data_IF_920754734015
#
_entry.id   IF_920754734015
#
_cell.length_a   1.000
_cell.length_b   1.000
_cell.length_c   1.000
_cell.angle_alpha   90.00
_cell.angle_beta   90.00
_cell.angle_gamma   90.00
#
_symmetry.space_group_name_H-M   'P 1'
#
loop_
_entity.id
_entity.type
_entity.pdbx_description
1 polymer ?
#
# COMPACT_ATOMS: atom_id res chain seq x y z
N UNK A 1 -9.44 11.60 7.43
CA UNK A 1 -9.70 11.70 5.82
C UNK A 1 -9.21 10.07 5.75
N UNK A 2 -10.04 8.92 4.92
CA UNK A 2 -9.48 7.90 4.63
C UNK A 2 -9.38 8.01 2.78
N UNK A 3 -8.26 7.23 2.76
CA UNK A 3 -7.73 7.12 1.23
C UNK A 3 -7.28 5.64 0.87
N UNK A 4 -8.07 5.62 -0.05
CA UNK A 4 -7.55 4.22 -1.08
C UNK A 4 -6.85 4.22 -2.45
N UNK A 5 -5.84 2.93 -2.66
CA UNK A 5 -5.66 2.66 -4.04
C UNK A 5 -6.79 2.62 -4.83
N UNK A 6 -6.78 3.18 -6.29
CA UNK A 6 -8.02 3.00 -7.21
C UNK A 6 -7.90 2.25 -7.45
N UNK A 7 -6.23 1.20 -8.10
CA UNK A 7 -6.02 0.10 -8.63
C UNK A 7 -6.68 -0.74 -7.83
N UNK A 8 -7.32 -1.89 -8.77
CA UNK A 8 -8.08 -2.99 -8.18
C UNK A 8 -6.83 -4.14 -8.17
N UNK A 9 -6.49 -4.14 -8.95
CA UNK A 9 -5.44 -5.48 -8.55
C UNK A 9 -3.69 -4.79 -8.71
N UNK A 10 -3.44 -5.84 -7.88
CA UNK A 10 -2.15 -5.60 -7.98
C UNK A 10 -0.89 -6.91 -8.13
N UNK A 11 0.48 -7.08 -8.83
CA UNK A 11 1.26 -7.98 -9.19
C UNK A 11 1.70 -8.50 -7.50
N UNK A 12 1.40 -9.79 -7.88
CA UNK A 12 2.26 -10.60 -6.89
C UNK A 12 3.55 -10.55 -6.40
N UNK A 13 4.46 -10.20 -5.12
CA UNK A 13 5.72 -9.59 -5.24
C UNK A 13 6.50 -10.96 -5.03
N UNK A 14 5.83 -12.13 -5.94
CA UNK A 14 6.65 -13.29 -5.47
C UNK A 14 6.58 -14.06 -7.01
N UNK A 15 5.91 -14.23 -7.72
CA UNK A 15 5.34 -14.71 -8.77
C UNK A 15 4.79 -13.78 -9.86
N UNK A 16 4.61 -13.00 -9.75
CA UNK A 16 4.30 -11.30 -10.88
C UNK A 16 2.65 -12.00 -11.50
N UNK A 17 1.90 -12.53 -10.86
CA UNK A 17 1.02 -12.86 -11.09
C UNK A 17 -0.08 -11.93 -10.87
N UNK A 18 -1.05 -11.03 -11.28
CA UNK A 18 -2.04 -9.96 -10.86
C UNK A 18 -3.31 -10.32 -10.30
N UNK A 19 -3.29 -9.81 -9.36
CA UNK A 19 -4.50 -10.31 -8.35
C UNK A 19 -5.42 -9.21 -7.86
N UNK A 20 -6.89 -9.19 -7.92
CA UNK A 20 -7.78 -8.13 -7.47
C UNK A 20 -8.21 -8.79 -6.59
N UNK A 21 -8.04 -10.32 -5.98
CA UNK A 21 -8.76 -10.66 -4.93
C UNK A 21 -8.86 -10.93 -3.24
N UNK A 22 -9.52 -9.67 -2.82
CA UNK A 22 -9.31 -9.00 -1.76
C UNK A 22 -9.50 -10.37 -0.40
N UNK A 23 -8.48 -10.05 0.12
CA UNK A 23 -8.37 -11.17 1.63
C UNK A 23 -8.78 -9.90 2.59
N UNK A 24 -8.32 -8.95 3.10
CA UNK A 24 -8.55 -8.20 3.82
C UNK A 24 -8.61 -6.68 3.42
N UNK A 25 -8.99 -5.73 4.08
CA UNK A 25 -8.47 -4.11 4.08
C UNK A 25 -8.31 -3.47 5.39
N UNK A 26 -6.87 -4.00 5.73
CA UNK A 26 -6.14 -3.46 7.15
C UNK A 26 -6.05 -1.49 7.02
N UNK A 27 -6.09 -0.74 7.82
CA UNK A 27 -5.98 0.89 7.61
C UNK A 27 -5.08 1.07 8.17
N UNK A 28 -4.00 1.77 8.03
CA UNK A 28 -2.53 2.39 8.44
C UNK A 28 -2.78 3.99 8.44
N UNK A 29 -2.00 4.16 9.54
CA UNK A 29 -1.26 5.88 9.58
C UNK A 29 -0.35 6.12 9.53
N UNK A 30 -0.24 6.86 7.83
CA UNK A 30 1.00 7.15 7.15
C UNK A 30 1.27 8.47 7.36
N UNK A 31 2.42 9.14 8.02
CA UNK A 31 2.74 10.22 7.88
C UNK A 31 3.05 10.83 6.03
N UNK A 32 2.67 11.98 5.84
CA UNK A 32 2.66 12.70 4.99
C UNK A 32 3.13 13.96 5.01
N UNK A 33 3.69 14.87 4.16
CA UNK A 33 4.03 16.43 3.82
C UNK A 33 3.08 17.21 4.78
N UNK A 34 3.80 17.77 5.64
CA UNK A 34 3.57 18.70 6.43
C UNK A 34 2.56 20.30 5.82
N UNK A 35 1.59 20.29 6.20
CA UNK A 35 1.08 21.90 5.85
C UNK A 35 1.23 22.57 7.07
N UNK A 36 2.31 23.76 6.31
CA UNK A 36 2.84 24.87 7.40
C UNK A 36 3.61 23.95 8.49
N UNK A 37 3.62 24.58 9.70
CA UNK A 37 4.54 23.64 10.90
C UNK A 37 4.21 22.54 11.70
N UNK A 38 2.48 22.12 10.75
CA UNK A 38 2.30 20.86 11.60
C UNK A 38 2.47 19.71 10.30
N UNK A 39 2.74 18.72 11.16
CA UNK A 39 2.69 17.18 10.61
C UNK A 39 1.41 16.70 10.12
N UNK A 40 1.48 15.99 9.11
CA UNK A 40 -0.33 15.50 8.27
C UNK A 40 -0.20 14.08 8.68
N UNK A 41 -1.24 13.63 9.09
CA UNK A 41 -1.47 11.80 8.76
C UNK A 41 -2.36 11.64 8.08
N UNK A 42 -1.91 10.96 7.40
CA UNK A 42 -3.27 10.17 6.06
C UNK A 42 -3.71 8.46 6.86
N UNK A 43 -5.14 8.09 7.27
CA UNK A 43 -5.13 7.00 6.99
C UNK A 43 -5.35 6.19 5.78
N UNK A 44 -4.79 5.12 5.51
CA UNK A 44 -4.62 4.73 4.45
C UNK A 44 -5.25 3.44 4.15
N UNK A 45 -6.34 2.91 3.57
CA UNK A 45 -7.02 1.52 3.63
C UNK A 45 -6.02 0.88 2.13
N UNK A 46 -5.65 0.03 2.80
CA UNK A 46 -4.45 -0.93 1.67
C UNK A 46 -5.17 -2.34 1.82
N UNK A 47 -5.11 -2.56 0.37
CA UNK A 47 -5.89 -4.03 0.27
C UNK A 47 -4.85 -5.63 0.75
N UNK A 48 -5.60 -6.27 1.22
CA UNK A 48 -4.46 -7.31 1.31
C UNK A 48 -5.13 -8.56 0.38
N UNK A 49 -4.39 -8.85 -0.48
CA UNK A 49 -4.69 -9.78 -1.61
C UNK A 49 -4.35 -11.09 -1.69
N UNK A 50 -5.34 -11.77 -2.38
CA UNK A 50 -4.90 -13.12 -2.36
C UNK A 50 -3.90 -13.57 -3.69
N UNK A 51 -2.87 -14.32 -3.60
CA UNK A 51 -2.37 -14.79 -4.71
C UNK A 51 -3.42 -15.84 -5.83
N UNK A 52 -3.29 -15.62 -6.79
CA UNK A 52 -4.46 -16.10 -7.32
C UNK A 52 -3.91 -18.00 -8.18
N UNK A 53 -2.25 -17.64 -8.29
CA UNK A 53 -1.33 -18.57 -8.66
C UNK A 53 -1.46 -19.75 -7.80
N UNK A 54 -1.72 -20.97 -7.92
CA UNK A 54 -2.03 -21.84 -7.09
C UNK A 54 -0.67 -22.85 -6.59
N UNK A 55 0.45 -22.21 -7.10
CA UNK A 55 1.49 -22.81 -6.98
C UNK A 55 2.52 -21.92 -6.32
N UNK A 56 1.82 -20.51 -6.01
CA UNK A 56 2.55 -19.15 -5.15
C UNK A 56 2.68 -19.57 -3.66
N UNK A 57 3.96 -19.82 -3.05
CA UNK A 57 3.90 -20.05 -1.81
C UNK A 57 3.31 -18.51 -0.52
N UNK A 58 3.40 -17.57 -1.37
CA UNK A 58 2.90 -16.33 -1.06
C UNK A 58 2.01 -16.05 -0.15
N UNK A 59 0.86 -16.88 -0.80
CA UNK A 59 -0.81 -16.78 -0.49
C UNK A 59 -1.30 -15.24 -0.60
N UNK A 60 -1.30 -14.46 -0.09
CA UNK A 60 -1.66 -13.17 0.44
C UNK A 60 -0.44 -12.43 -0.35
N UNK A 61 -0.73 -11.15 -0.38
CA UNK A 61 0.38 -10.34 -0.04
C UNK A 61 -0.67 -8.63 0.13
N UNK A 62 0.07 -7.74 0.17
CA UNK A 62 -0.62 -6.16 0.67
C UNK A 62 -0.31 -5.62 -0.84
N UNK A 63 -1.10 -4.59 -1.46
CA UNK A 63 -1.75 -4.14 -2.34
C UNK A 63 -0.09 -2.89 -1.90
N UNK A 64 0.32 -2.44 -2.92
CA UNK A 64 1.23 -1.10 -2.99
C UNK A 64 1.02 -0.45 -4.03
N UNK A 65 1.36 0.94 -3.93
CA UNK A 65 1.43 1.89 -5.26
C UNK A 65 2.44 2.74 -4.82
N UNK A 66 3.19 3.48 -6.11
CA UNK A 66 4.62 4.52 -5.92
C UNK A 66 4.43 5.59 -4.91
N UNK A 67 3.10 5.90 -4.48
CA UNK A 67 3.45 6.85 -3.00
C UNK A 67 3.52 6.53 -1.68
N UNK A 68 3.00 5.27 -1.95
CA UNK A 68 3.11 4.30 -0.37
C UNK A 68 3.77 2.92 -0.77
N UNK A 69 4.81 2.74 -0.75
CA UNK A 69 5.50 1.59 -1.13
C UNK A 69 5.54 0.45 -0.15
N UNK A 70 6.01 -0.78 -0.47
CA UNK A 70 5.93 -1.77 0.33
C UNK A 70 6.50 -1.73 2.00
N UNK A 71 5.77 -1.84 3.29
CA UNK A 71 5.73 -1.20 4.32
C UNK A 71 5.83 -0.07 5.08
N UNK A 72 6.27 0.96 4.05
CA UNK A 72 5.83 2.21 4.27
C UNK A 72 5.30 2.88 5.26
N UNK A 73 5.92 3.67 5.84
CA UNK A 73 5.86 5.04 7.17
C UNK A 73 5.38 6.46 6.85
N UNK A 74 5.73 6.15 5.61
CA UNK A 74 6.13 7.74 4.85
C UNK A 74 5.43 7.38 3.71
N UNK A 75 4.74 9.04 3.37
CA UNK A 75 4.60 8.64 1.96
C UNK A 75 5.80 9.28 0.82
N UNK A 76 5.97 8.49 -0.67
CA UNK A 76 6.79 8.89 -1.02
C UNK A 76 7.73 10.42 -0.87
N UNK A 77 6.32 11.20 -1.22
CA UNK A 77 6.68 12.61 -1.62
C UNK A 77 7.50 13.00 0.14
N UNK A 78 6.60 12.84 1.06
CA UNK A 78 7.40 13.09 2.41
C UNK A 78 8.96 12.35 2.24
N UNK A 79 9.01 11.21 2.03
CA UNK A 79 10.22 10.51 1.56
C UNK A 79 11.68 10.87 1.54
N UNK A 80 11.28 11.57 -0.17
CA UNK A 80 12.32 12.60 -0.75
C UNK A 80 12.33 14.08 0.27
N UNK A 81 11.86 14.20 0.65
CA UNK A 81 11.83 16.01 1.68
C UNK A 81 12.39 15.59 2.88
N UNK A 82 12.68 14.70 3.61
CA UNK A 82 13.69 14.19 4.46
C UNK A 82 15.19 13.17 4.41
N UNK A 83 15.19 12.68 3.30
CA UNK A 83 16.43 12.09 3.00
C UNK A 83 17.16 13.32 2.46
#
# INVERSE_FOLDING_TARGET
MLVESTEDQDGCPSCGVPSGRVKDRPVSRIADLPHGALGLRVRVRKRRLLCVEQLCERQSFTQSCAQLPTRSRLTSRLRIKVS
#
